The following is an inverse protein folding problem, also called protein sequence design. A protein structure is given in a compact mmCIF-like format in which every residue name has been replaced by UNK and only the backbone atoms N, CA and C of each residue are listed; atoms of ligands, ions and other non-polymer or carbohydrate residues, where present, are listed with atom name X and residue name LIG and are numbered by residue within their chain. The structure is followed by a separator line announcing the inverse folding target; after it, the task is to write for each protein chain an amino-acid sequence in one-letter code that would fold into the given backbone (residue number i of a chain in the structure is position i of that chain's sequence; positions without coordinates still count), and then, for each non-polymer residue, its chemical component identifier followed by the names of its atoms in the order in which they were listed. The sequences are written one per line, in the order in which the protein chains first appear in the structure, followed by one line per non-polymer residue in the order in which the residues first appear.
data_IF_760552488918
#
_entry.id   IF_760552488918
#
_cell.length_a   1.000
_cell.length_b   1.000
_cell.length_c   1.000
_cell.angle_alpha   90.00
_cell.angle_beta   90.00
_cell.angle_gamma   90.00
#
_symmetry.space_group_name_H-M   'P 1'
#
loop_
_entity.id
_entity.type
_entity.pdbx_description
1 polymer ?
#
# COMPACT_ATOMS: atom_id res chain seq x y z
N UNK A 1 -10.20 -0.14 -6.75
CA UNK A 1 -9.26 -0.33 -5.75
C UNK A 1 -8.01 0.59 -6.10
N UNK A 2 -6.78 -0.02 -7.29
CA UNK A 2 -5.40 0.64 -7.57
C UNK A 2 -5.52 1.97 -7.45
N UNK A 3 -6.56 2.85 -8.05
CA UNK A 3 -6.64 4.34 -7.95
C UNK A 3 -7.03 4.65 -6.25
N UNK A 4 -7.38 4.00 -5.45
CA UNK A 4 -8.02 4.79 -4.26
C UNK A 4 -6.73 4.26 -3.57
N UNK A 5 -6.08 3.21 -3.80
CA UNK A 5 -4.80 2.68 -2.96
C UNK A 5 -3.95 3.98 -3.21
N UNK A 6 -4.12 4.03 -4.98
CA UNK A 6 -3.01 5.04 -5.42
C UNK A 6 -3.05 6.85 -4.06
N UNK A 7 -4.20 7.13 -3.59
CA UNK A 7 -4.49 8.06 -3.32
C UNK A 7 -4.36 8.08 -1.80
N UNK A 8 -3.62 7.22 -1.19
CA UNK A 8 -3.37 7.08 0.29
C UNK A 8 -2.19 6.63 0.31
N UNK A 9 -1.23 6.16 -0.75
CA UNK A 9 0.02 5.68 -0.28
C UNK A 9 0.58 6.74 -0.29
N UNK A 10 1.39 6.57 0.88
CA UNK A 10 2.75 6.97 1.84
C UNK A 10 3.95 6.48 0.90
N UNK A 11 4.81 7.78 0.53
CA UNK A 11 6.13 7.70 0.08
C UNK A 11 6.83 7.74 1.39
N UNK A 12 7.42 6.30 1.88
CA UNK A 12 8.96 6.57 2.70
C UNK A 12 10.50 6.35 2.20
N UNK A 13 10.19 6.15 0.45
CA UNK A 13 11.09 6.74 0.06
C UNK A 13 12.39 7.33 0.39
N UNK A 14 13.71 6.83 0.11
CA UNK A 14 15.36 7.47 0.24
C UNK A 14 15.63 7.69 -0.64
N UNK A 15 16.89 8.32 -0.89
CA UNK A 15 18.08 8.18 -2.06
C UNK A 15 18.71 6.82 -2.24
N UNK A 16 18.36 6.01 -1.39
CA UNK A 16 18.98 4.62 -1.28
C UNK A 16 17.94 3.27 -1.75
N UNK A 17 16.71 3.72 -1.33
CA UNK A 17 15.48 2.43 -1.58
C UNK A 17 14.28 3.10 -1.78
N UNK A 18 13.76 2.07 -2.06
CA UNK A 18 12.09 2.79 -2.14
C UNK A 18 11.04 2.12 -1.51
N UNK A 19 10.73 2.48 -0.70
CA UNK A 19 9.47 2.26 0.58
C UNK A 19 8.27 3.22 0.36
N UNK A 20 6.86 1.94 0.32
CA UNK A 20 5.80 2.56 0.07
C UNK A 20 4.74 2.25 1.66
N UNK A 21 3.77 2.77 2.07
CA UNK A 21 3.01 2.18 2.93
C UNK A 21 1.28 2.91 2.47
N UNK A 22 0.59 1.87 3.28
CA UNK A 22 -0.94 2.84 3.48
C UNK A 22 -0.87 2.03 4.63
N UNK A 23 -1.93 2.68 5.28
CA UNK A 23 -2.76 2.41 6.56
C UNK A 23 -4.37 2.21 6.36
N UNK A 24 -4.41 0.73 6.99
CA UNK A 24 -6.28 0.71 7.42
C UNK A 24 -7.13 2.06 8.14
N UNK A 25 -7.65 2.19 7.55
CA UNK A 25 -8.61 3.41 8.07
C UNK A 25 -9.54 2.89 9.52
N UNK A 26 -9.92 1.89 9.60
CA UNK A 26 -10.26 1.04 10.51
C UNK A 26 -9.39 0.80 11.96
N UNK A 27 -8.37 -0.12 11.77
CA UNK A 27 -7.72 -0.39 12.90
C UNK A 27 -6.07 -0.22 12.77
N UNK A 28 -5.86 1.21 11.78
CA UNK A 28 -4.62 1.60 11.40
C UNK A 28 -3.09 0.89 11.44
N UNK A 29 -3.60 -0.56 11.46
CA UNK A 29 -2.16 -1.67 10.58
C UNK A 29 -1.83 -1.08 9.33
N UNK A 30 -0.07 -1.13 9.34
CA UNK A 30 0.37 -0.80 8.07
C UNK A 30 0.71 -1.71 7.24
N UNK A 31 0.32 -1.78 5.89
CA UNK A 31 0.70 -2.56 4.62
C UNK A 31 1.49 -1.87 3.88
N UNK A 32 2.91 -2.03 3.59
CA UNK A 32 4.17 -1.67 2.95
C UNK A 32 4.69 -3.01 2.16
N UNK A 33 5.71 -2.35 1.00
CA UNK A 33 6.49 -3.19 -0.12
C UNK A 33 7.65 -3.65 1.42
N UNK A 34 8.16 -4.81 0.71
CA UNK A 34 10.00 -4.66 1.39
C UNK A 34 10.51 -3.45 0.85
N UNK A 35 11.55 -3.26 1.15
CA UNK A 35 12.35 -2.28 0.42
C UNK A 35 13.10 -2.36 -0.62
N UNK A 36 12.80 -1.61 -1.61
CA UNK A 36 13.81 -2.06 -2.45
C UNK A 36 14.39 -0.89 -2.58
N UNK A 37 15.64 -1.73 -2.93
CA UNK A 37 17.34 -0.88 -2.63
C UNK A 37 17.26 -0.32 -4.49
N UNK A 38 17.69 1.24 -4.38
CA UNK A 38 18.04 1.86 -5.63
C UNK A 38 19.39 1.12 -6.29
N UNK A 39 19.36 1.05 -7.38
CA UNK A 39 20.11 0.45 -8.28
C UNK A 39 21.88 1.19 -8.16
N UNK A 40 22.07 2.16 -8.19
CA UNK A 40 22.65 3.13 -8.36
C UNK A 40 22.96 4.04 -6.40
N UNK A 41 22.41 2.95 -5.57
CA UNK A 41 22.32 3.60 -4.30
C UNK A 41 23.71 3.65 -3.55
N UNK A 42 24.71 2.80 -4.53
CA UNK A 42 26.36 2.77 -3.85
C UNK A 42 27.23 3.78 -5.05
N UNK A 43 26.41 3.86 -5.78
CA UNK A 43 27.33 4.97 -7.28
C UNK A 43 26.80 6.04 -6.71
N UNK A 44 27.37 7.25 -6.33
CA UNK A 44 26.83 8.44 -6.35
C UNK A 44 27.71 9.23 -7.34
N UNK A 45 26.95 9.77 -7.97
CA UNK A 45 27.49 10.63 -9.76
C UNK A 45 28.36 11.48 -9.17
N UNK A 46 29.98 11.80 -10.19
CA UNK A 46 30.84 12.54 -9.90
C UNK A 46 30.89 14.11 -11.08
N UNK A 47 29.71 13.71 -12.08
CA UNK A 47 29.98 14.70 -13.18
C UNK A 47 28.47 15.02 -13.47
N UNK A 48 28.03 16.29 -14.31
CA UNK A 48 27.12 16.79 -14.07
C UNK A 48 26.07 16.05 -15.00
N UNK A 49 26.75 15.12 -15.86
CA UNK A 49 25.56 14.24 -17.10
C UNK A 49 25.40 13.17 -16.31
N UNK A 50 26.72 12.08 -15.58
CA UNK A 50 26.28 11.63 -14.62
C UNK A 50 25.07 11.57 -13.25
N UNK A 51 24.84 12.89 -13.26
CA UNK A 51 23.34 13.71 -12.15
C UNK A 51 22.46 13.15 -12.68
N UNK A 52 22.67 13.82 -14.16
CA UNK A 52 21.32 13.60 -15.11
C UNK A 52 21.05 12.60 -15.49
N UNK A 53 21.95 10.91 -15.61
CA UNK A 53 21.14 9.49 -16.19
C UNK A 53 21.15 9.27 -13.94
N UNK A 54 21.56 9.65 -13.44
CA UNK A 54 21.76 9.26 -12.42
C UNK A 54 20.10 9.39 -11.12
N UNK A 55 19.72 11.03 -11.81
CA UNK A 55 18.52 11.47 -11.47
C UNK A 55 17.16 10.66 -12.37
N UNK A 56 17.16 10.22 -13.64
CA UNK A 56 16.68 10.01 -14.47
C UNK A 56 16.43 8.37 -14.33
N UNK A 57 17.30 7.27 -14.31
CA UNK A 57 16.68 6.19 -13.47
C UNK A 57 16.26 6.04 -12.21
N UNK A 58 16.91 6.76 -11.22
CA UNK A 58 15.98 7.07 -9.96
C UNK A 58 14.40 7.07 -9.86
N UNK A 59 14.29 8.48 -10.85
CA UNK A 59 12.57 8.18 -11.23
C UNK A 59 12.21 7.39 -11.93
N UNK A 60 12.67 6.49 -12.67
CA UNK A 60 12.22 5.35 -13.45
C UNK A 60 12.03 4.41 -12.41
N UNK A 61 12.96 3.97 -11.94
CA UNK A 61 12.88 2.84 -11.06
C UNK A 61 11.97 2.87 -9.75
N UNK A 62 11.86 4.51 -9.55
CA UNK A 62 10.89 4.97 -8.43
C UNK A 62 9.28 4.94 -8.87
N UNK A 63 9.29 4.98 -10.27
CA UNK A 63 7.75 4.53 -10.73
C UNK A 63 7.27 3.46 -10.58
N UNK A 64 8.55 2.28 -10.80
CA UNK A 64 7.88 0.95 -11.17
C UNK A 64 8.16 0.50 -9.98
N UNK A 65 8.45 0.56 -8.63
CA UNK A 65 8.63 0.30 -7.10
C UNK A 65 7.09 0.95 -6.89
N UNK A 66 6.77 1.76 -7.03
CA UNK A 66 5.45 2.60 -6.78
C UNK A 66 4.20 1.64 -7.15
N UNK A 67 4.66 1.58 -8.57
CA UNK A 67 3.54 0.90 -9.45
C UNK A 67 2.97 -0.47 -8.94
N UNK A 68 4.44 -1.25 -8.40
CA UNK A 68 4.53 -2.70 -8.15
C UNK A 68 3.93 -2.46 -6.48
N UNK A 69 4.02 -1.21 -5.93
CA UNK A 69 3.20 -1.51 -4.51
C UNK A 69 1.72 -0.75 -4.33
N UNK A 70 1.74 -0.13 -5.48
CA UNK A 70 0.47 -0.02 -5.48
C UNK A 70 -0.86 -1.57 -5.84
N UNK A 71 0.09 -2.14 -6.96
CA UNK A 71 -1.10 -3.31 -7.38
C UNK A 71 -0.57 -4.04 -6.27
N UNK A 72 0.30 -4.76 -5.21
CA UNK A 72 0.41 -5.18 -4.18
C UNK A 72 -0.47 -5.05 -2.68
N UNK A 73 -0.93 -3.93 -2.63
CA UNK A 73 -1.49 -3.01 -1.75
C UNK A 73 -2.91 -2.98 -1.98
N UNK A 74 -3.49 -3.03 -3.15
CA UNK A 74 -4.32 -3.15 -3.83
C UNK A 74 -5.17 -4.80 -3.67
N UNK A 75 -4.49 -5.77 -3.49
CA UNK A 75 -4.79 -6.91 -3.12
C UNK A 75 -5.11 -7.00 -1.66
N UNK A 76 -4.84 -6.07 -0.58
CA UNK A 76 -5.15 -6.75 0.45
C UNK A 76 -5.97 -5.13 1.33
N UNK A 77 -6.38 -4.50 0.49
CA UNK A 77 -7.06 -3.22 0.69
C UNK A 77 -8.45 -3.26 0.50
N UNK A 78 -9.17 -3.07 0.91
CA UNK A 78 -10.54 -3.31 0.74
C UNK A 78 -11.54 -1.69 0.67
N UNK A 79 -12.58 -1.66 -0.14
CA UNK A 79 -13.47 -0.24 0.44
C UNK A 79 -14.53 -0.37 0.88
N UNK A 80 -15.29 -0.08 1.73
CA UNK A 80 -16.50 0.40 2.65
C UNK A 80 -17.12 1.13 1.84
N UNK A 81 -18.19 0.41 0.89
CA UNK A 81 -19.47 0.94 0.37
C UNK A 81 -20.49 2.19 1.30
N UNK A 82 -20.43 1.57 2.76
CA UNK A 82 -20.78 2.75 3.75
C UNK A 82 -20.40 3.80 3.68
N UNK A 83 -19.00 3.64 4.74
CA UNK A 83 -18.45 4.86 5.16
C UNK A 83 -17.24 5.52 4.61
N UNK A 84 -17.02 4.34 3.12
CA UNK A 84 -16.07 5.15 1.96
C UNK A 84 -14.56 5.22 2.45
N UNK A 85 -14.67 4.24 3.92
CA UNK A 85 -13.09 3.92 4.01
C UNK A 85 -12.17 3.25 3.48
N UNK A 86 -11.07 2.92 3.04
CA UNK A 86 -9.99 1.72 2.51
C UNK A 86 -9.81 1.12 4.28
N UNK A 87 -9.69 -0.38 4.12
CA UNK A 87 -9.70 -0.94 5.41
C UNK A 87 -8.84 -2.36 4.69
N UNK A 88 -8.00 -3.01 5.82
CA UNK A 88 -7.34 -4.36 5.53
C UNK A 88 -8.51 -5.25 5.38
N UNK A 89 -8.00 -6.31 4.64
CA UNK A 89 -8.55 -7.61 4.67
C UNK A 89 -9.69 -8.19 6.01
N UNK A 90 -8.66 -8.18 7.08
CA UNK A 90 -8.93 -8.50 8.73
C UNK A 90 -10.35 -7.44 9.05
N UNK A 91 -10.32 -6.03 8.76
CA UNK A 91 -11.55 -5.46 8.79
C UNK A 91 -12.81 -4.99 7.74
N UNK A 92 -12.57 -5.67 6.66
CA UNK A 92 -13.50 -6.06 5.93
C UNK A 92 -13.64 -7.12 6.08
N UNK A 93 -15.66 -6.97 6.61
CA UNK A 93 -16.45 -8.55 6.46
C UNK A 93 -17.37 -8.87 5.11
N UNK A 94 -17.31 -10.21 5.01
CA UNK A 94 -18.26 -10.59 4.15
C UNK A 94 -19.74 -11.21 4.18
N UNK A 95 -20.67 -10.15 4.03
CA UNK A 95 -21.85 -10.54 4.73
C UNK A 95 -22.90 -11.13 3.74
N UNK A 96 -23.95 -11.12 3.68
CA UNK A 96 -24.97 -12.00 2.79
C UNK A 96 -25.51 -11.19 1.67
N UNK A 97 -25.62 -9.50 2.15
CA UNK A 97 -26.25 -8.25 1.22
C UNK A 97 -25.05 -7.86 0.35
N UNK A 98 -24.59 -7.05 1.32
CA UNK A 98 -23.17 -6.62 1.04
C UNK A 98 -21.75 -6.14 1.92
N UNK A 99 -20.75 -6.50 1.21
CA UNK A 99 -19.37 -6.53 2.03
C UNK A 99 -18.95 -5.10 2.66
N UNK A 100 -18.47 -5.03 3.96
CA UNK A 100 -18.41 -3.79 4.32
C UNK A 100 -17.37 -3.81 5.39
N UNK A 101 -16.87 -2.75 6.12
CA UNK A 101 -16.27 -2.60 7.02
C UNK A 101 -16.94 -3.41 8.28
N UNK A 102 -16.05 -4.03 9.57
CA UNK A 102 -16.32 -4.44 10.37
C UNK A 102 -17.21 -3.49 11.66
N UNK A 103 -16.74 -2.39 11.21
CA UNK A 103 -17.38 -0.83 11.94
C UNK A 103 -19.13 -0.69 11.46
N UNK A 104 -19.12 -0.70 10.40
CA UNK A 104 -20.67 -0.70 9.77
C UNK A 104 -21.21 -1.78 9.41
N UNK A 105 -20.49 -3.28 9.96
CA UNK A 105 -21.32 -4.42 9.93
C UNK A 105 -21.73 -3.99 11.42
N UNK A 106 -21.17 -3.77 12.31
CA UNK A 106 -22.01 -3.51 13.46
C UNK A 106 -23.31 -2.77 13.95
N UNK A 107 -22.48 -1.51 13.22
CA UNK A 107 -24.02 -0.28 13.33
C UNK A 107 -25.19 -0.83 12.61
N UNK A 108 -25.13 -1.76 11.67
CA UNK A 108 -25.72 -2.06 11.00
C UNK A 108 -26.62 -3.57 10.90
N UNK A 109 -26.22 -4.06 12.81
CA UNK A 109 -26.16 -5.09 12.63
C UNK A 109 -26.12 -7.06 11.57
N UNK A 110 -25.13 -6.36 11.18
CA UNK A 110 -25.01 -7.30 9.44
C UNK A 110 -23.97 -8.12 10.61
N UNK A 111 -24.27 -9.56 10.29
CA UNK A 111 -23.58 -11.10 9.95
C UNK A 111 -22.60 -11.15 9.57
N UNK A 112 -21.44 -11.69 8.85
CA UNK A 112 -20.98 -12.08 8.16
C UNK A 112 -19.04 -12.23 9.18
N UNK A 113 -18.10 -12.83 8.14
CA UNK A 113 -16.98 -13.23 8.75
C UNK A 113 -15.52 -11.94 7.78
N UNK A 114 -14.84 -11.63 8.48
CA UNK A 114 -13.56 -11.15 7.97
C UNK A 114 -12.74 -11.92 6.53
N UNK A 115 -12.65 -11.06 5.79
CA UNK A 115 -11.70 -11.75 4.54
C UNK A 115 -10.87 -12.44 5.21
N UNK A 116 -10.33 -13.77 4.75
CA UNK A 116 -9.11 -14.28 5.39
C UNK A 116 -7.78 -13.81 4.63
N UNK A 117 -7.10 -12.96 5.59
CA UNK A 117 -5.72 -12.56 5.13
C UNK A 117 -4.56 -13.27 4.71
N UNK A 118 -4.38 -13.71 3.50
CA UNK A 118 -2.76 -14.67 3.50
C UNK A 118 -1.14 -13.76 3.63
N UNK A 119 -1.67 -12.74 4.73
CA UNK A 119 -0.78 -12.20 4.85
C UNK A 119 0.27 -12.36 6.40
N UNK A 120 1.30 -12.99 5.82
CA UNK A 120 2.54 -12.98 7.01
C UNK A 120 3.32 -11.53 7.50
N UNK A 121 2.83 -11.19 8.81
CA UNK A 121 3.38 -10.09 9.55
C UNK A 121 5.01 -10.27 9.41
N UNK A 122 5.50 -9.73 8.77
CA UNK A 122 7.37 -8.87 8.41
C UNK A 122 7.05 -7.85 9.84
N UNK A 123 7.34 -8.57 10.48
CA UNK A 123 7.68 -7.94 11.57
C UNK A 123 9.17 -6.91 11.29
N UNK A 124 8.80 -5.50 11.80
CA UNK A 124 9.83 -4.94 11.59
C UNK A 124 11.43 -5.27 12.81
#
# INVERSE_FOLDING_TARGET
MKKLVEAVLENRSTKDEFRFRVTCESCGAEYGNRPIRFSKSKTPPTTQREQIIHRALYEQEFRDARRAAIRDAAEHMNYCPICKRLVCDQCFVICDDIDMCKECAADLEQKGQPVLSNWIETAI
#
